data_IF_839167342167
#
_entry.id   IF_839167342167
#
_cell.length_a   1.000
_cell.length_b   1.000
_cell.length_c   1.000
_cell.angle_alpha   90.00
_cell.angle_beta   90.00
_cell.angle_gamma   90.00
#
_symmetry.space_group_name_H-M   'P 1'
#
loop_
_entity.id
_entity.type
_entity.pdbx_description
1 polymer ?
#
# COMPACT_ATOMS: atom_id res chain seq x y z
N UNK A 1 11.24 5.03 5.54
CA UNK A 1 11.08 3.59 6.16
C UNK A 1 9.83 3.30 6.68
N UNK A 2 9.34 4.51 7.33
CA UNK A 2 8.31 4.44 8.16
C UNK A 2 7.28 4.69 6.96
N UNK A 3 7.32 5.51 6.54
CA UNK A 3 5.94 5.92 5.53
C UNK A 3 5.91 4.61 4.47
N UNK A 4 6.92 4.15 4.23
CA UNK A 4 6.91 3.25 3.38
C UNK A 4 6.01 1.40 4.29
N UNK A 5 6.31 1.50 5.09
CA UNK A 5 5.85 0.64 6.07
C UNK A 5 4.25 0.85 6.65
N UNK A 6 3.99 1.87 6.60
CA UNK A 6 2.66 2.56 6.94
C UNK A 6 1.76 2.63 5.19
N UNK A 7 2.54 2.55 4.64
CA UNK A 7 1.61 2.64 3.10
C UNK A 7 1.65 1.40 2.89
N UNK A 8 2.20 0.59 2.79
CA UNK A 8 1.87 -0.88 2.53
C UNK A 8 1.24 -1.18 3.53
N UNK A 9 1.36 -1.19 5.07
CA UNK A 9 0.64 -1.84 6.29
C UNK A 9 -1.22 -1.36 5.16
N UNK A 10 -1.41 -0.21 5.15
CA UNK A 10 -2.94 0.43 4.62
C UNK A 10 -3.42 -0.16 3.49
N UNK A 11 -2.56 -0.61 2.10
CA UNK A 11 -3.31 -0.91 1.29
C UNK A 11 -3.51 -2.59 1.02
N UNK A 12 -2.54 -3.31 1.94
CA UNK A 12 -2.43 -4.69 2.03
C UNK A 12 -4.15 -4.68 3.23
N UNK A 13 -4.47 -4.06 3.62
CA UNK A 13 -5.60 -3.80 4.41
C UNK A 13 -6.82 -3.47 3.86
N UNK A 14 -7.18 -2.37 3.05
CA UNK A 14 -7.79 -2.02 2.32
C UNK A 14 -8.13 -3.10 1.40
N UNK A 15 -7.42 -3.76 0.92
CA UNK A 15 -7.55 -4.77 -0.40
C UNK A 15 -7.79 -6.18 0.47
N UNK A 16 -7.81 -6.24 1.91
CA UNK A 16 -7.98 -7.47 2.55
C UNK A 16 -9.18 -7.95 3.21
N UNK A 17 -10.16 -8.53 3.06
CA UNK A 17 -11.26 -9.28 4.22
C UNK A 17 -10.48 -10.01 5.29
N UNK A 18 -9.96 -9.71 6.58
CA UNK A 18 -9.61 -9.95 7.28
C UNK A 18 -9.87 -11.04 7.62
N UNK A 19 -11.46 -10.93 7.80
CA UNK A 19 -12.15 -12.32 9.02
C UNK A 19 -12.12 -13.68 7.37
N UNK A 20 -12.11 -13.26 6.90
CA UNK A 20 -12.59 -13.91 5.49
C UNK A 20 -11.09 -14.42 4.86
N UNK A 21 -10.08 -13.99 5.72
CA UNK A 21 -8.49 -14.20 4.86
C UNK A 21 -8.70 -14.30 3.47
N UNK A 22 -9.56 -13.32 2.63
CA UNK A 22 -9.72 -13.45 1.33
C UNK A 22 -8.59 -11.63 0.69
N UNK A 23 -8.05 -12.32 0.23
CA UNK A 23 -7.08 -10.57 -0.39
C UNK A 23 -7.59 -10.61 -2.17
N UNK A 24 -7.91 -9.23 -2.29
CA UNK A 24 -8.49 -8.85 -3.56
C UNK A 24 -6.93 -8.29 -4.63
N UNK A 25 -6.15 -9.99 -4.86
CA UNK A 25 -5.02 -9.43 -5.66
C UNK A 25 -4.54 -9.08 -6.83
N UNK A 26 -5.58 -8.77 -7.61
CA UNK A 26 -6.14 -8.02 -8.50
C UNK A 26 -5.80 -6.26 -8.50
N UNK A 27 -6.21 -6.21 -7.16
CA UNK A 27 -6.89 -4.63 -6.93
C UNK A 27 -5.43 -4.38 -6.37
N UNK A 28 -4.38 -4.93 -5.41
CA UNK A 28 -3.24 -4.92 -4.96
C UNK A 28 -2.39 -4.75 -6.36
N UNK A 29 -2.41 -5.30 -7.60
CA UNK A 29 -1.67 -5.12 -8.81
C UNK A 29 -1.91 -4.20 -9.96
N UNK A 30 -2.88 -3.43 -9.35
CA UNK A 30 -3.40 -2.44 -9.94
C UNK A 30 -3.12 -1.25 -9.23
N UNK A 31 -3.03 -1.32 -7.70
CA UNK A 31 -2.03 0.04 -6.76
C UNK A 31 -0.30 0.19 -7.60
N UNK A 32 -0.05 -1.42 -7.54
CA UNK A 32 1.55 -1.13 -7.95
C UNK A 32 1.50 -0.27 -9.27
N UNK A 33 0.59 -0.99 -9.88
CA UNK A 33 0.65 0.34 -11.07
C UNK A 33 0.68 2.03 -11.53
N UNK A 34 -0.41 1.89 -10.50
CA UNK A 34 -1.00 3.21 -10.06
C UNK A 34 0.36 3.95 -9.44
N UNK A 35 1.43 3.41 -8.46
CA UNK A 35 2.42 3.85 -7.78
C UNK A 35 3.06 4.30 -8.54
N UNK A 36 3.73 3.34 -10.01
CA UNK A 36 4.26 3.64 -10.65
C UNK A 36 3.85 4.65 -11.62
N UNK A 37 3.04 4.95 -12.26
CA UNK A 37 2.36 6.05 -12.95
C UNK A 37 2.24 7.52 -12.37
N UNK A 38 2.22 7.22 -10.95
CA UNK A 38 2.78 8.37 -10.05
C UNK A 38 4.82 8.47 -9.94
N UNK A 39 5.07 7.83 -9.70
CA UNK A 39 6.18 7.92 -10.23
C UNK A 39 6.83 8.28 -11.32
N UNK A 40 6.12 8.31 -12.34
CA UNK A 40 5.97 8.81 -13.78
C UNK A 40 6.00 10.18 -13.81
N UNK A 41 5.38 10.79 -12.64
CA UNK A 41 4.79 12.31 -12.30
C UNK A 41 3.14 12.26 -12.90
N UNK A 42 2.10 11.09 -13.10
CA UNK A 42 1.31 11.61 -13.33
C UNK A 42 0.12 12.12 -12.41
N UNK A 43 -0.58 12.35 -12.50
CA UNK A 43 -1.63 13.27 -11.46
C UNK A 43 -2.68 12.19 -11.08
N UNK A 44 -3.37 12.52 -9.75
CA UNK A 44 -4.37 11.74 -9.56
C UNK A 44 -5.70 11.98 -10.60
N UNK A 45 -5.84 13.14 -11.19
CA UNK A 45 -6.54 13.55 -11.97
C UNK A 45 -6.62 12.92 -13.34
N UNK A 46 -5.10 12.29 -13.58
CA UNK A 46 -5.09 11.61 -15.11
C UNK A 46 -5.15 10.10 -14.83
N UNK A 47 -5.11 9.54 -13.80
CA UNK A 47 -4.91 8.21 -13.22
C UNK A 47 -6.53 8.31 -13.37
N UNK A 48 -7.27 9.02 -12.50
CA UNK A 48 -9.15 8.72 -12.63
C UNK A 48 -9.46 8.47 -13.99
N UNK A 49 -8.87 9.73 -14.94
CA UNK A 49 -9.46 9.28 -16.20
C UNK A 49 -8.97 7.91 -17.05
N UNK A 50 -8.04 7.23 -16.62
CA UNK A 50 -7.33 5.90 -16.79
C UNK A 50 -8.22 4.92 -16.22
N UNK A 51 -9.47 4.53 -16.96
CA UNK A 51 -10.19 3.53 -16.15
C UNK A 51 -9.70 2.15 -15.78
N UNK A 52 -8.78 1.58 -16.53
CA UNK A 52 -8.37 0.53 -16.61
C UNK A 52 -6.92 0.21 -15.23
N UNK A 53 -6.75 2.01 -14.81
CA UNK A 53 -5.89 1.84 -13.62
C UNK A 53 -6.73 2.59 -12.48
N UNK A 54 -8.02 3.11 -12.29
CA UNK A 54 -8.58 3.46 -11.33
C UNK A 54 -9.32 2.87 -10.65
N UNK A 55 -10.42 2.00 -10.97
CA UNK A 55 -11.46 1.65 -11.14
C UNK A 55 -11.69 0.78 -10.39
N UNK A 56 -12.35 0.64 -9.20
CA UNK A 56 -11.97 -0.34 -7.53
C UNK A 56 -10.96 0.33 -6.98
N UNK A 57 -9.84 1.00 -7.04
CA UNK A 57 -9.12 2.23 -6.52
C UNK A 57 -9.19 3.42 -5.97
N UNK A 58 -9.90 4.13 -6.07
CA UNK A 58 -10.31 5.58 -6.74
C UNK A 58 -10.05 6.00 -5.69
N UNK A 59 -10.44 5.46 -4.05
CA UNK A 59 -10.17 5.69 -2.80
C UNK A 59 -9.07 6.13 -2.39
N UNK A 60 -7.81 4.82 -3.01
CA UNK A 60 -6.46 5.35 -2.65
C UNK A 60 -5.37 6.35 -4.02
N UNK A 61 -6.10 6.86 -4.25
CA UNK A 61 -5.40 7.25 -5.01
C UNK A 61 -4.56 8.92 -4.38
N UNK A 62 -5.69 9.53 -3.64
CA UNK A 62 -4.51 10.44 -2.93
C UNK A 62 -3.64 10.51 -2.05
N UNK A 63 -3.60 9.47 -1.57
CA UNK A 63 -2.99 8.84 -0.57
C UNK A 63 -1.73 8.15 -1.07
N UNK A 64 -1.50 7.38 -1.96
CA UNK A 64 -0.80 7.31 -2.67
C UNK A 64 0.26 8.23 -3.60
N UNK A 65 -0.68 9.18 -3.91
CA UNK A 65 0.46 10.09 -5.01
C UNK A 65 1.04 10.99 -3.73
N UNK A 66 0.50 11.41 -2.84
CA UNK A 66 0.84 12.00 -1.49
C UNK A 66 2.14 11.32 -1.15
N UNK A 67 2.19 9.96 -0.61
CA UNK A 67 3.11 9.30 -0.25
C UNK A 67 4.80 8.83 -1.80
N UNK A 68 3.95 8.94 -3.37
CA UNK A 68 4.93 9.44 -3.97
C UNK A 68 5.57 10.71 -4.00
N UNK A 69 5.03 11.23 -3.95
CA UNK A 69 5.45 12.91 -3.64
C UNK A 69 6.35 13.25 -2.72
N UNK A 70 6.28 12.77 -1.99
CA UNK A 70 6.74 12.87 -0.13
C UNK A 70 8.30 12.29 -0.38
N UNK A 71 8.17 10.90 -0.72
CA UNK A 71 9.07 9.71 -0.38
C UNK A 71 9.04 9.00 -1.61
N UNK A 72 9.69 9.82 -2.92
CA UNK A 72 9.75 9.10 -3.97
C UNK A 72 10.76 8.04 -4.17
N UNK A 73 12.02 8.19 -3.49
CA UNK A 73 13.22 7.10 -3.43
C UNK A 73 12.86 5.67 -2.75
N UNK A 74 11.92 5.97 -2.02
CA UNK A 74 11.13 4.45 -1.74
C UNK A 74 10.04 4.09 -2.04
N UNK A 75 9.76 4.58 -2.98
CA UNK A 75 8.60 3.85 -4.05
C UNK A 75 8.98 2.39 -4.53
N UNK A 76 10.30 2.25 -5.09
CA UNK A 76 10.58 1.26 -5.46
C UNK A 76 10.65 -0.18 -4.25
N UNK A 77 10.66 0.41 -2.95
CA UNK A 77 10.75 -0.58 -1.89
C UNK A 77 8.91 -0.73 -1.69
N UNK A 78 8.16 -0.19 -1.92
CA UNK A 78 6.77 -0.19 -1.45
C UNK A 78 6.31 -1.09 -2.61
N UNK A 79 6.82 -0.72 -3.75
CA UNK A 79 6.75 -1.79 -4.85
C UNK A 79 7.11 -3.28 -5.15
N UNK A 80 7.92 -3.42 -4.82
CA UNK A 80 8.73 -4.88 -4.22
C UNK A 80 7.90 -5.54 -3.10
N UNK A 81 8.13 -4.52 -1.81
CA UNK A 81 7.13 -5.18 -0.75
C UNK A 81 5.70 -5.72 -0.81
N UNK A 82 4.90 -4.59 -2.01
CA UNK A 82 3.84 -5.67 -3.01
C UNK A 82 3.79 -6.53 -3.51
N UNK A 83 4.79 -6.85 -4.15
CA UNK A 83 5.11 -7.43 -5.23
C UNK A 83 5.04 -8.70 -4.62
N UNK A 84 5.66 -8.93 -3.10
CA UNK A 84 6.14 -10.20 -2.54
C UNK A 84 5.42 -10.06 -1.84
N UNK A 85 4.29 -9.52 -1.00
CA UNK A 85 3.00 -9.85 -0.85
C UNK A 85 2.19 -10.32 -1.91
N UNK A 86 2.11 -10.03 -2.83
CA UNK A 86 1.07 -11.17 -3.94
C UNK A 86 1.69 -12.01 -4.22
N UNK A 87 2.92 -12.61 -4.06
CA UNK A 87 3.31 -13.80 -4.21
C UNK A 87 3.27 -14.81 -3.32
N UNK A 88 3.07 -14.21 -2.26
CA UNK A 88 2.62 -14.54 -1.04
C UNK A 88 1.57 -15.81 -0.69
N UNK A 89 1.88 -16.81 -0.22
CA UNK A 89 0.21 -17.97 -0.05
C UNK A 89 -0.30 -17.27 1.15
N UNK A 90 -1.47 -17.45 0.88
CA UNK A 90 -2.81 -17.21 1.55
C UNK A 90 -2.54 -16.91 3.12
N UNK A 91 -2.07 -18.00 3.45
CA UNK A 91 -1.89 -18.22 4.98
C UNK A 91 -0.37 -17.25 5.24
N UNK A 92 0.67 -17.11 4.76
CA UNK A 92 1.32 -16.48 4.93
C UNK A 92 1.11 -14.47 4.82
N UNK A 93 0.24 -13.99 3.72
CA UNK A 93 -0.48 -12.87 3.82
C UNK A 93 -0.97 -12.61 4.78
N UNK A 94 -2.05 -13.28 5.79
CA UNK A 94 -2.33 -13.00 7.18
C UNK A 94 -1.23 -12.79 8.21
N UNK A 95 -0.31 -13.86 7.81
CA UNK A 95 0.80 -13.58 8.95
C UNK A 95 1.47 -12.32 8.58
N UNK A 96 1.97 -11.32 7.31
CA UNK A 96 2.84 -10.62 7.35
C UNK A 96 1.47 -9.75 7.48
N UNK A 97 0.64 -9.15 7.77
CA UNK A 97 -0.60 -8.29 7.81
C UNK A 97 -0.08 -8.14 9.39
N UNK A 98 -0.80 -9.47 10.16
CA UNK A 98 -0.20 -8.81 11.48
C UNK A 98 0.94 -8.58 11.84
N UNK A 99 1.99 -8.72 11.24
CA UNK A 99 3.51 -8.81 11.59
C UNK A 99 3.96 -7.35 11.53
N UNK A 100 2.87 -6.73 10.13
CA UNK A 100 3.20 -5.19 9.62
C UNK A 100 2.48 -4.02 10.97
N UNK A 101 1.10 -4.88 11.28
CA UNK A 101 0.44 -4.16 12.25
C UNK A 101 1.32 -4.20 13.21
N UNK A 102 2.09 -4.78 14.47
CA UNK A 102 2.36 -4.78 15.13
C UNK A 102 3.97 -3.85 14.99
N UNK A 103 4.61 -3.70 13.54
CA UNK A 103 5.64 -2.89 13.52
C UNK A 103 5.09 -1.38 13.68
N UNK A 104 4.04 -1.39 12.93
CA UNK A 104 2.88 0.22 13.07
C UNK A 104 2.49 1.07 14.20
N UNK A 105 2.00 -0.32 14.93
CA UNK A 105 1.43 0.07 16.58
C UNK A 105 2.59 0.49 17.35
N UNK A 106 3.69 -0.48 17.57
CA UNK A 106 4.58 -0.47 18.63
C UNK A 106 5.50 0.50 18.49
N UNK A 107 6.05 1.14 16.80
CA UNK A 107 6.32 2.57 16.64
C UNK A 107 5.43 3.49 16.96
N UNK A 108 3.86 4.15 17.04
CA UNK A 108 3.07 4.70 17.49
C UNK A 108 3.09 4.79 19.43
N UNK A 109 3.22 3.61 19.69
CA UNK A 109 3.94 3.90 21.23
C UNK A 109 4.90 4.14 21.39
N UNK A 110 6.11 4.15 20.75
CA UNK A 110 7.23 4.59 20.90
C UNK A 110 7.25 6.41 21.08
N UNK A 111 6.56 6.95 20.17
CA UNK A 111 6.19 8.25 19.47
C UNK A 111 5.71 9.06 20.69
N UNK A 112 4.44 8.25 21.29
CA UNK A 112 3.62 9.27 22.41
C UNK A 112 4.65 8.87 23.46
N UNK A 113 5.33 7.89 24.08
CA UNK A 113 6.18 7.95 25.10
C UNK A 113 7.73 8.74 25.06
N UNK A 114 7.81 9.59 24.36
CA UNK A 114 9.02 10.48 24.26
C UNK A 114 8.62 11.93 24.71
N UNK A 115 7.00 12.12 24.92
CA UNK A 115 6.77 13.76 25.26
C UNK A 115 6.36 13.59 26.88
#
# INVERSE_FOLDING_TARGET
MQDTLKIFYRVITDYTDIRWAKTRDDLISKIIKVLRAFGEGKTPEEVIKEKALSTEVEGSLNYLYDFVQGHREELDRLINALSLFLKSPAPCKMRIIKLTEVFVEDRRAAQEGNL
#
